data_IF_727730805591
#
_entry.id   IF_727730805591
#
_cell.length_a   1.000
_cell.length_b   1.000
_cell.length_c   1.000
_cell.angle_alpha   90.00
_cell.angle_beta   90.00
_cell.angle_gamma   90.00
#
_symmetry.space_group_name_H-M   'P 1'
#
loop_
_entity.id
_entity.type
_entity.pdbx_description
1 polymer ?
#
# COMPACT_ATOMS: atom_id res chain seq x y z
N UNK A 1 -0.63 -24.79 -34.27
CA UNK A 1 -0.26 -25.04 -32.76
C UNK A 1 -0.08 -23.35 -32.55
N UNK A 2 -1.28 -22.64 -32.57
CA UNK A 2 -1.05 -21.02 -32.09
C UNK A 2 -1.65 -20.82 -30.75
N UNK A 3 -3.27 -21.22 -30.94
CA UNK A 3 -4.16 -21.03 -29.74
C UNK A 3 -4.12 -21.43 -28.77
N UNK A 4 -2.65 -22.30 -27.61
CA UNK A 4 -2.39 -22.06 -26.69
C UNK A 4 -1.45 -21.51 -25.98
N UNK A 5 -0.79 -20.67 -27.55
CA UNK A 5 0.05 -19.36 -26.51
C UNK A 5 -0.34 -18.34 -26.34
N UNK A 6 -1.12 -17.80 -26.79
CA UNK A 6 -2.58 -17.24 -26.58
C UNK A 6 -2.85 -16.76 -25.19
N UNK A 7 -3.73 -18.35 -25.19
CA UNK A 7 -4.49 -18.49 -24.14
C UNK A 7 -3.91 -18.40 -22.35
N UNK A 8 -2.50 -18.88 -22.61
CA UNK A 8 -1.57 -18.66 -21.50
C UNK A 8 -1.15 -17.75 -21.23
N UNK A 9 -0.45 -16.91 -22.49
CA UNK A 9 -0.01 -15.31 -22.19
C UNK A 9 -1.44 -14.73 -21.46
N UNK A 10 -2.45 -14.73 -22.04
CA UNK A 10 -3.79 -13.90 -21.02
C UNK A 10 -3.64 -14.34 -19.47
N UNK A 11 -3.69 -15.85 -19.28
CA UNK A 11 -3.50 -16.04 -18.28
C UNK A 11 -2.56 -15.14 -17.12
N UNK A 12 -1.57 -15.09 -17.54
CA UNK A 12 -0.27 -14.91 -17.13
C UNK A 12 -0.53 -13.65 -16.58
N UNK A 13 -1.14 -12.60 -17.69
CA UNK A 13 -1.60 -10.97 -17.81
C UNK A 13 -2.65 -11.05 -16.76
N UNK A 14 -3.37 -11.62 -16.49
CA UNK A 14 -4.64 -12.04 -15.63
C UNK A 14 -4.03 -11.98 -14.01
N UNK A 15 -2.96 -13.00 -13.98
CA UNK A 15 -2.37 -13.49 -12.89
C UNK A 15 -1.24 -12.54 -12.27
N UNK A 16 -0.48 -11.89 -13.22
CA UNK A 16 0.32 -10.02 -12.89
C UNK A 16 -0.28 -9.24 -12.75
N UNK A 17 -2.38 -9.54 -12.98
CA UNK A 17 -2.83 -8.36 -12.49
C UNK A 17 -3.35 -8.34 -11.09
N UNK A 18 -3.72 -9.50 -10.89
CA UNK A 18 -3.84 -10.27 -9.74
C UNK A 18 -2.88 -9.97 -8.13
N UNK A 19 -1.56 -10.38 -8.60
CA UNK A 19 -0.70 -10.42 -7.84
C UNK A 19 -0.43 -8.60 -7.48
N UNK A 20 -0.31 -7.58 -8.09
CA UNK A 20 -0.21 -6.47 -8.06
C UNK A 20 -1.30 -5.86 -7.54
N UNK A 21 -2.62 -6.32 -7.58
CA UNK A 21 -3.83 -5.55 -6.81
C UNK A 21 -4.13 -6.14 -5.46
N UNK A 22 -3.22 -7.47 -4.78
CA UNK A 22 -3.17 -8.07 -3.90
C UNK A 22 -1.89 -7.30 -3.27
N UNK A 23 -0.55 -6.53 -3.94
CA UNK A 23 0.36 -6.25 -3.66
C UNK A 23 0.12 -4.47 -2.58
N UNK A 24 -1.07 -4.10 -3.43
CA UNK A 24 -1.45 -3.09 -3.36
C UNK A 24 -2.68 -3.01 -2.01
N UNK A 25 -3.63 -3.75 -2.50
CA UNK A 25 -4.23 -3.95 -1.25
C UNK A 25 -3.46 -4.33 0.74
N UNK A 26 -2.48 -4.79 0.22
CA UNK A 26 -1.38 -4.99 1.58
C UNK A 26 -1.13 -3.72 2.01
N UNK A 27 -0.22 -2.73 1.00
CA UNK A 27 0.20 -1.92 1.12
C UNK A 27 -1.05 -1.08 1.40
N UNK A 28 -1.96 -0.83 1.37
CA UNK A 28 -2.77 0.15 2.00
C UNK A 28 -3.57 0.13 3.19
N UNK A 29 -3.72 -1.42 3.53
CA UNK A 29 -3.84 -1.85 5.24
C UNK A 29 -2.70 -1.57 5.99
N UNK A 30 -1.39 -1.30 5.64
CA UNK A 30 -0.55 -0.96 6.37
C UNK A 30 -0.39 0.70 6.71
N UNK A 31 -0.70 1.33 5.55
CA UNK A 31 -1.01 2.65 5.63
C UNK A 31 -2.07 2.77 6.84
N UNK A 32 -3.22 2.45 6.45
CA UNK A 32 -4.49 2.49 7.71
C UNK A 32 -3.98 2.55 8.85
N UNK A 33 -3.12 1.35 8.88
CA UNK A 33 -2.81 1.16 10.04
C UNK A 33 -2.56 2.11 10.83
N UNK A 34 -0.94 2.61 10.31
CA UNK A 34 0.01 3.45 10.84
C UNK A 34 -1.07 4.78 10.96
N UNK A 35 -1.92 5.20 9.99
CA UNK A 35 -2.83 6.29 10.08
C UNK A 35 -3.63 6.05 11.47
N UNK A 36 -4.61 5.06 12.17
CA UNK A 36 -5.16 4.99 13.24
C UNK A 36 -4.26 4.81 14.31
N UNK A 37 -2.57 4.54 13.93
CA UNK A 37 -2.09 4.54 15.66
C UNK A 37 -1.35 6.07 15.65
N UNK A 38 -1.83 6.97 14.77
CA UNK A 38 -1.31 8.58 14.72
C UNK A 38 -2.30 9.16 15.42
N UNK A 39 -3.67 8.57 14.92
CA UNK A 39 -4.73 9.15 15.44
C UNK A 39 -5.04 8.89 16.33
N UNK A 40 -4.85 7.86 17.02
CA UNK A 40 -4.89 7.30 18.61
C UNK A 40 -4.17 8.22 19.51
N UNK A 41 -2.82 8.33 19.02
CA UNK A 41 -1.73 9.17 19.68
C UNK A 41 -2.27 10.70 19.65
N UNK A 42 -3.71 10.83 19.00
CA UNK A 42 -3.86 12.50 19.40
C UNK A 42 -3.09 13.48 18.11
N UNK A 43 -2.13 12.55 17.36
CA UNK A 43 -1.51 13.39 16.24
C UNK A 43 -2.20 13.17 15.17
N UNK A 44 -2.17 14.24 14.25
CA UNK A 44 -2.20 14.51 12.82
C UNK A 44 -1.44 13.32 11.73
N UNK A 45 -1.38 12.87 10.78
CA UNK A 45 -1.36 11.79 10.13
C UNK A 45 -1.14 12.65 8.66
N UNK A 46 0.74 12.40 8.42
CA UNK A 46 0.75 13.16 7.40
C UNK A 46 1.54 12.25 6.40
N UNK A 47 0.88 11.61 5.16
CA UNK A 47 1.97 11.19 4.26
C UNK A 47 2.93 12.09 3.37
N UNK A 48 4.20 12.02 3.41
CA UNK A 48 5.00 12.84 2.71
C UNK A 48 5.29 12.21 1.45
N UNK A 49 5.86 10.54 1.53
CA UNK A 49 6.07 9.67 0.73
C UNK A 49 5.26 8.40 0.65
N UNK A 50 5.51 7.44 -0.26
CA UNK A 50 5.27 6.07 -0.51
C UNK A 50 5.78 4.96 1.05
N UNK A 51 7.23 5.79 1.14
CA UNK A 51 7.75 4.95 2.50
C UNK A 51 7.84 6.02 4.02
N UNK A 52 7.52 7.45 3.24
CA UNK A 52 7.75 8.12 4.51
C UNK A 52 6.51 8.74 5.44
N UNK A 53 6.21 8.01 6.19
CA UNK A 53 4.63 8.77 6.56
C UNK A 53 5.11 9.22 8.12
N UNK A 54 4.58 10.38 8.65
CA UNK A 54 4.89 11.45 9.75
C UNK A 54 3.58 11.25 10.49
N UNK A 55 3.72 11.52 11.92
CA UNK A 55 2.33 11.63 13.24
C UNK A 55 3.22 12.83 13.22
N UNK A 56 2.39 14.31 13.20
CA UNK A 56 2.48 15.80 14.17
C UNK A 56 1.27 15.15 15.08
N UNK A 57 2.04 15.89 16.73
CA UNK A 57 1.34 15.43 17.72
C UNK A 57 1.91 16.97 18.65
N UNK A 58 0.97 18.18 18.42
CA UNK A 58 1.44 19.28 18.57
C UNK A 58 2.80 19.79 18.06
N UNK A 59 3.87 20.04 18.58
CA UNK A 59 5.20 20.54 18.43
C UNK A 59 5.91 19.05 18.17
N UNK A 60 5.45 17.57 18.36
CA UNK A 60 6.39 16.75 18.08
C UNK A 60 5.89 15.87 16.85
N UNK A 61 7.05 15.88 16.33
CA UNK A 61 6.95 15.26 14.69
C UNK A 61 7.32 13.73 14.76
N UNK A 62 6.75 12.82 14.71
CA UNK A 62 7.38 11.35 14.73
C UNK A 62 7.23 10.48 13.01
N UNK A 63 8.78 10.17 12.77
CA UNK A 63 8.34 9.74 11.53
C UNK A 63 7.98 7.58 11.44
N UNK A 64 6.64 7.91 11.24
CA UNK A 64 6.25 5.88 11.17
C UNK A 64 6.65 5.45 9.41
N UNK A 65 7.65 4.49 9.91
CA UNK A 65 8.71 4.05 8.70
C UNK A 65 7.83 2.74 8.48
#
# INVERSE_FOLDING_TARGET
>A
MALNSDRTVNMLVLLCIALIALAMFWLDSKFERMKKDCEIMGGKFYSISFTENICVEGERVRQLQ
#
